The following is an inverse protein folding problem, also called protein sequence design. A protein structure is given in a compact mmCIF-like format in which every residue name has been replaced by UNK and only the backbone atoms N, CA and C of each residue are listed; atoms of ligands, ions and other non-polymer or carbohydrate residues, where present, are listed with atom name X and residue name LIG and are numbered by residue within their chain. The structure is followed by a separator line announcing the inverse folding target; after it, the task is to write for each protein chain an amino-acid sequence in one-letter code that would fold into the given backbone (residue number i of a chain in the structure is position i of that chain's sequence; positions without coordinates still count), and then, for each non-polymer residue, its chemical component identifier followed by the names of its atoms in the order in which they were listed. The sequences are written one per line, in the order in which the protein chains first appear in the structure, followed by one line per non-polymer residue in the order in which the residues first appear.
data_IF_182418974012
#
_entry.id   IF_182418974012
#
_cell.length_a   1.000
_cell.length_b   1.000
_cell.length_c   1.000
_cell.angle_alpha   90.00
_cell.angle_beta   90.00
_cell.angle_gamma   90.00
#
_symmetry.space_group_name_H-M   'P 1'
#
loop_
_entity.id
_entity.type
_entity.pdbx_description
1 polymer ?
#
# COMPACT_ATOMS: atom_id res chain seq x y z
N UNK A 1 25.98 24.58 -7.09
CA UNK A 1 24.13 24.35 -7.65
C UNK A 1 24.38 23.30 -6.47
N UNK A 2 23.11 23.58 -5.19
CA UNK A 2 22.35 22.83 -3.92
C UNK A 2 21.80 21.54 -4.88
N UNK A 3 22.40 20.28 -4.51
CA UNK A 3 21.30 19.17 -4.73
C UNK A 3 20.33 19.13 -4.38
N UNK A 4 18.99 19.20 -5.07
CA UNK A 4 17.67 19.03 -4.27
C UNK A 4 17.51 16.95 -3.95
N UNK A 5 17.70 16.44 -2.76
CA UNK A 5 17.83 15.08 -2.80
C UNK A 5 15.68 14.95 -3.53
N UNK A 6 15.97 14.02 -4.62
CA UNK A 6 14.02 14.14 -4.74
C UNK A 6 13.56 13.44 -3.45
N UNK A 7 12.18 13.54 -2.80
CA UNK A 7 12.00 13.01 -1.86
C UNK A 7 10.74 11.81 -2.19
N UNK A 8 11.07 10.59 -2.21
CA UNK A 8 9.89 9.88 -2.26
C UNK A 8 9.41 9.32 -1.45
N UNK A 9 7.78 8.82 -1.63
CA UNK A 9 6.81 8.75 -1.08
C UNK A 9 6.41 7.54 -0.43
N UNK A 10 6.26 6.60 0.33
CA UNK A 10 6.08 5.20 0.94
C UNK A 10 4.23 5.54 1.44
N UNK A 11 3.42 5.03 0.59
CA UNK A 11 2.05 5.09 1.74
C UNK A 11 2.10 3.38 2.65
N UNK A 12 1.92 3.44 3.91
CA UNK A 12 2.05 2.28 4.51
C UNK A 12 0.32 2.00 5.14
N UNK A 13 -0.59 2.77 4.67
CA UNK A 13 -1.98 2.80 5.17
C UNK A 13 -2.69 1.38 4.82
N UNK A 14 -2.55 0.56 3.79
CA UNK A 14 -3.15 -0.36 3.69
C UNK A 14 -2.17 -1.79 4.34
N UNK A 15 -0.96 -1.20 4.76
CA UNK A 15 -0.15 -2.74 5.47
C UNK A 15 -1.06 -2.31 7.05
N UNK A 16 -0.51 -1.14 7.92
CA UNK A 16 -0.91 -0.54 8.92
C UNK A 16 -2.41 -1.26 9.67
N UNK A 17 -3.63 -1.09 8.30
CA UNK A 17 -5.06 -1.21 8.51
C UNK A 17 -5.02 -2.85 8.36
N UNK A 18 -4.22 -3.37 7.47
CA UNK A 18 -4.05 -4.98 8.04
C UNK A 18 -3.50 -5.92 9.48
N UNK A 19 -2.65 -4.92 9.88
CA UNK A 19 -2.57 -5.44 11.30
C UNK A 19 -3.41 -5.30 12.41
N UNK A 20 -4.61 -4.15 12.11
CA UNK A 20 -5.98 -4.01 12.60
C UNK A 20 -6.90 -4.35 12.44
N UNK A 21 -7.37 -5.17 11.07
CA UNK A 21 -7.93 -5.15 10.31
C UNK A 21 -7.87 -6.84 10.09
N UNK A 22 -7.24 -7.98 10.56
CA UNK A 22 -7.06 -9.16 10.40
C UNK A 22 -6.07 -9.00 8.66
N UNK A 23 -6.53 -8.28 8.36
CA UNK A 23 -6.11 -8.61 6.51
C UNK A 23 -7.62 -8.32 5.80
N UNK A 24 -8.47 -8.66 6.65
CA UNK A 24 -9.52 -8.48 5.97
C UNK A 24 -10.66 -7.24 5.52
N UNK A 25 -10.10 -7.03 4.47
CA UNK A 25 -10.75 -5.70 3.25
C UNK A 25 -11.75 -5.90 2.69
N UNK A 26 -12.63 -4.86 2.05
CA UNK A 26 -13.32 -5.18 1.42
C UNK A 26 -12.85 -4.92 0.05
N UNK A 27 -13.35 -5.53 -0.99
CA UNK A 27 -12.26 -5.80 -2.14
C UNK A 27 -12.55 -4.37 -2.93
N UNK A 28 -13.96 -3.67 -2.48
CA UNK A 28 -14.18 -2.47 -3.52
C UNK A 28 -13.94 -1.40 -2.82
N UNK A 29 -13.49 -1.48 -1.11
CA UNK A 29 -12.19 -0.52 -0.41
C UNK A 29 -11.27 -0.73 -0.82
N UNK A 30 -10.80 -1.59 -1.45
CA UNK A 30 -9.22 -1.92 -1.75
C UNK A 30 -8.85 -1.18 -3.04
N UNK A 31 -9.96 -1.34 -3.68
CA UNK A 31 -9.82 -0.84 -5.30
C UNK A 31 -10.27 0.24 -5.52
N UNK A 32 -10.90 1.25 -4.76
CA UNK A 32 -10.91 2.72 -4.35
C UNK A 32 -9.96 2.88 -3.46
N UNK A 33 -9.06 2.17 -2.84
CA UNK A 33 -7.91 2.62 -2.33
C UNK A 33 -6.64 2.89 -3.30
N UNK A 34 -6.30 1.49 -4.02
CA UNK A 34 -5.49 1.67 -4.95
C UNK A 34 -5.64 2.38 -5.91
N UNK A 35 -7.06 2.82 -6.56
CA UNK A 35 -7.48 3.80 -7.86
C UNK A 35 -6.94 5.50 -7.02
N UNK A 36 -7.02 5.86 -5.97
CA UNK A 36 -6.83 6.93 -4.97
C UNK A 36 -5.52 6.80 -5.27
N UNK A 37 -4.74 6.05 -4.62
CA UNK A 37 -3.30 5.73 -4.83
C UNK A 37 -2.94 6.12 -6.23
N UNK A 38 -2.97 5.55 -7.28
CA UNK A 38 -2.22 5.69 -8.42
C UNK A 38 -2.83 7.09 -9.03
N UNK A 39 -4.03 7.82 -8.82
CA UNK A 39 -4.05 9.15 -8.76
C UNK A 39 -3.01 10.22 -8.11
N UNK A 40 -2.81 9.91 -7.04
CA UNK A 40 -2.03 10.59 -6.44
C UNK A 40 -0.77 10.58 -6.56
N UNK A 41 0.36 11.62 -5.96
CA UNK A 41 1.61 11.49 -6.20
C UNK A 41 3.06 10.69 -5.04
N UNK A 42 2.27 9.26 -5.12
CA UNK A 42 2.59 8.56 -4.51
C UNK A 42 4.09 7.58 -5.26
N UNK A 43 4.59 7.74 -4.46
CA UNK A 43 5.89 6.54 -5.05
C UNK A 43 5.58 5.03 -5.18
N UNK A 44 5.61 4.57 -3.58
CA UNK A 44 5.24 3.28 -3.44
C UNK A 44 4.23 3.10 -2.37
N UNK A 45 3.24 1.96 -2.36
CA UNK A 45 2.19 1.50 -1.46
C UNK A 45 2.78 0.50 -0.67
N UNK A 46 2.52 0.40 -0.01
CA UNK A 46 2.87 -1.43 1.02
C UNK A 46 1.44 -1.69 1.00
N UNK A 47 1.32 -2.90 0.83
CA UNK A 47 0.25 -4.03 0.82
C UNK A 47 0.26 -4.99 1.69
N UNK A 48 1.28 -5.34 2.54
CA UNK A 48 1.46 -6.68 3.41
C UNK A 48 2.25 -7.36 2.98
N UNK A 49 1.66 -8.80 3.52
CA UNK A 49 2.42 -9.90 3.35
C UNK A 49 2.23 -10.93 2.29
N UNK A 50 2.45 -11.29 1.62
CA UNK A 50 2.55 -12.46 0.58
C UNK A 50 2.39 -13.59 1.77
N UNK A 51 1.77 -14.19 2.08
CA UNK A 51 1.71 -15.75 2.70
C UNK A 51 1.80 -16.74 1.27
N UNK A 52 3.18 -17.20 1.44
CA UNK A 52 2.86 -18.36 0.22
C UNK A 52 1.96 -19.32 0.77
N UNK A 53 0.93 -20.37 -0.72
CA UNK A 53 -0.21 -21.51 0.17
C UNK A 53 0.66 -22.32 0.51
N UNK A 54 0.93 -23.20 1.33
CA UNK A 54 1.21 -23.73 1.59
C UNK A 54 0.32 -25.41 1.28
N UNK A 55 0.72 -26.01 0.04
CA UNK A 55 -0.30 -27.08 -0.38
C UNK A 55 -1.01 -27.17 -1.74
N UNK A 56 0.22 -27.60 -3.02
CA UNK A 56 -0.33 -28.02 -3.83
C UNK A 56 -0.53 -29.89 -3.58
#
# INVERSE_FOLDING_TARGET
VTQTKEVKVLDCTLRDGGYYSNWFFDKDLVSSYLEAMSASNIDYVEVGFRIPTAGS
#
